data_IF_753003580275
#
_entry.id   IF_753003580275
#
_cell.length_a   1.000
_cell.length_b   1.000
_cell.length_c   1.000
_cell.angle_alpha   90.00
_cell.angle_beta   90.00
_cell.angle_gamma   90.00
#
_symmetry.space_group_name_H-M   'P 1'
#
loop_
_entity.id
_entity.type
_entity.pdbx_description
1 polymer ?
#
# COMPACT_ATOMS: atom_id res chain seq x y z
N UNK A 1 -10.18 -50.48 12.79
CA UNK A 1 -10.56 -49.78 11.80
C UNK A 1 -10.19 -48.10 12.10
N UNK A 2 -8.80 -47.98 11.37
CA UNK A 2 -8.79 -46.25 11.51
C UNK A 2 -8.53 -45.42 10.33
N UNK A 3 -9.26 -45.15 10.29
CA UNK A 3 -9.62 -43.73 8.64
C UNK A 3 -8.65 -42.51 8.81
N UNK A 4 -7.80 -42.57 8.03
CA UNK A 4 -6.33 -41.54 7.88
C UNK A 4 -7.49 -40.93 6.60
N UNK A 5 -7.55 -39.56 7.87
CA UNK A 5 -8.39 -38.99 6.85
C UNK A 5 -7.17 -37.88 6.20
N UNK A 6 -7.24 -37.95 4.85
CA UNK A 6 -5.97 -37.22 4.09
C UNK A 6 -6.83 -35.98 3.99
N UNK A 7 -6.07 -35.33 4.41
CA UNK A 7 -6.63 -33.22 4.80
C UNK A 7 -5.47 -32.88 3.31
N UNK A 8 -6.56 -32.45 2.51
CA UNK A 8 -6.24 -32.24 0.45
C UNK A 8 -5.57 -30.65 1.27
N UNK A 9 -4.08 -30.73 0.94
CA UNK A 9 -3.45 -30.06 0.94
C UNK A 9 -3.88 -28.86 -0.36
N UNK A 10 -4.64 -27.86 -0.02
CA UNK A 10 -5.17 -26.78 -0.91
C UNK A 10 -3.81 -26.91 -2.05
N UNK A 11 -4.16 -27.06 -3.61
CA UNK A 11 -3.24 -26.84 -4.70
C UNK A 11 -3.22 -25.34 -4.47
N UNK A 12 -1.99 -24.85 -4.49
CA UNK A 12 -1.22 -23.63 -4.32
C UNK A 12 -1.59 -22.83 -5.75
N UNK A 13 -2.88 -21.91 -5.42
CA UNK A 13 -3.04 -20.95 -6.76
C UNK A 13 -1.39 -20.30 -7.35
N UNK A 14 -1.52 -21.01 -8.86
CA UNK A 14 -0.33 -20.54 -9.59
C UNK A 14 -0.40 -18.65 -9.39
N UNK A 15 0.83 -18.65 -8.89
CA UNK A 15 0.92 -17.24 -8.43
C UNK A 15 2.30 -16.22 -9.70
N UNK A 16 1.92 -15.32 -9.48
CA UNK A 16 2.50 -14.08 -10.36
C UNK A 16 2.92 -13.20 -9.11
N UNK A 17 4.52 -12.65 -8.90
CA UNK A 17 4.93 -11.63 -8.35
C UNK A 17 5.16 -10.69 -9.37
N UNK A 18 4.71 -9.26 -9.25
CA UNK A 18 4.93 -8.08 -9.86
C UNK A 18 5.64 -6.95 -8.76
N UNK A 19 6.63 -6.55 -9.40
CA UNK A 19 8.38 -5.68 -9.14
C UNK A 19 7.77 -4.46 -9.71
N UNK A 20 7.51 -3.21 -8.99
CA UNK A 20 7.65 -1.93 -9.32
C UNK A 20 8.92 -1.56 -8.52
N UNK A 21 9.42 -0.54 -9.24
CA UNK A 21 10.88 -0.02 -8.57
C UNK A 21 10.12 1.56 -8.77
N UNK A 22 10.67 2.73 -7.99
CA UNK A 22 10.02 3.82 -7.37
C UNK A 22 11.45 4.49 -7.00
N UNK A 23 11.59 5.61 -7.10
CA UNK A 23 12.71 6.73 -7.08
C UNK A 23 12.55 7.99 -6.46
N UNK A 24 12.82 8.60 -5.55
CA UNK A 24 12.83 10.23 -5.08
C UNK A 24 14.00 10.45 -4.42
N UNK A 25 14.42 11.76 -5.37
CA UNK A 25 15.68 12.36 -4.08
C UNK A 25 16.60 11.17 -3.95
N UNK A 26 17.56 10.20 -4.97
CA UNK A 26 18.52 9.56 -4.61
C UNK A 26 18.08 7.99 -4.13
N UNK A 27 16.66 8.15 -3.49
CA UNK A 27 15.98 7.14 -2.85
C UNK A 27 15.21 6.58 -3.67
N UNK A 28 15.98 4.55 -4.03
CA UNK A 28 14.90 3.97 -4.31
C UNK A 28 14.40 2.91 -3.69
N UNK A 29 12.95 2.30 -4.09
CA UNK A 29 12.72 0.80 -3.69
C UNK A 29 11.87 -0.26 -4.38
N UNK A 30 11.94 -1.05 -4.26
CA UNK A 30 10.88 -1.96 -5.11
C UNK A 30 10.27 -2.08 -3.86
N UNK A 31 8.69 -1.98 -4.57
CA UNK A 31 7.67 -2.57 -4.23
C UNK A 31 7.32 -4.40 -4.80
N UNK A 32 6.90 -4.79 -4.18
CA UNK A 32 6.36 -6.35 -4.74
C UNK A 32 4.94 -6.45 -4.43
N UNK A 33 4.07 -6.64 -5.50
CA UNK A 33 2.47 -7.42 -5.05
C UNK A 33 2.41 -8.94 -5.58
N UNK A 34 2.34 -9.70 -4.99
CA UNK A 34 1.77 -11.41 -5.02
C UNK A 34 0.44 -11.68 -5.71
N UNK A 35 0.07 -11.94 -6.93
CA UNK A 35 -1.37 -12.15 -7.22
C UNK A 35 -1.18 -13.73 -7.94
N UNK A 36 -3.01 -13.90 -7.80
CA UNK A 36 -3.15 -15.81 -7.95
C UNK A 36 -3.71 -15.59 -9.28
N UNK A 37 -3.69 -14.63 -10.16
CA UNK A 37 -4.28 -14.18 -11.71
C UNK A 37 -3.52 -13.32 -12.22
N UNK A 38 -3.49 -13.03 -14.04
CA UNK A 38 -2.71 -12.74 -14.57
C UNK A 38 -3.22 -10.92 -14.52
N UNK A 39 -2.44 -10.28 -14.98
CA UNK A 39 -1.66 -8.72 -14.61
C UNK A 39 -3.43 -8.04 -14.27
N UNK A 40 -3.86 -8.00 -13.55
CA UNK A 40 -4.93 -7.05 -12.65
C UNK A 40 -4.23 -5.70 -12.42
N UNK A 41 -5.54 -4.68 -11.88
CA UNK A 41 -4.67 -3.03 -11.61
C UNK A 41 -4.03 -3.08 -10.39
N UNK A 42 -3.31 -4.82 -9.91
CA UNK A 42 -2.09 -4.85 -8.75
C UNK A 42 -1.07 -4.23 -8.92
N UNK A 43 -0.29 -3.88 -10.09
CA UNK A 43 0.49 -3.21 -10.38
C UNK A 43 0.98 -1.48 -9.88
N UNK A 44 -0.29 -0.70 -9.51
CA UNK A 44 -0.58 0.18 -8.62
C UNK A 44 -0.29 -0.58 -7.09
N UNK A 45 -0.69 -1.45 -6.59
CA UNK A 45 -0.42 -2.10 -5.16
C UNK A 45 0.86 -2.07 -4.75
N UNK A 46 2.04 -2.33 -5.88
CA UNK A 46 2.77 -2.93 -6.26
C UNK A 46 4.25 -1.51 -5.66
N UNK A 47 3.19 -0.94 -6.65
CA UNK A 47 4.13 0.60 -6.73
C UNK A 47 3.57 1.53 -5.38
N UNK A 48 2.47 1.28 -4.80
CA UNK A 48 2.24 1.99 -3.39
C UNK A 48 3.29 1.21 -2.22
N UNK A 49 3.54 -0.26 -2.35
CA UNK A 49 4.55 -0.59 -1.29
C UNK A 49 5.22 -0.15 -1.53
N UNK A 50 6.00 0.28 -2.47
CA UNK A 50 7.41 0.59 -3.03
C UNK A 50 7.42 2.41 -2.46
N UNK A 51 6.39 3.03 -2.74
CA UNK A 51 6.57 4.47 -1.91
C UNK A 51 6.56 4.28 -0.39
N UNK A 52 5.47 3.43 -0.03
CA UNK A 52 5.52 3.30 1.45
C UNK A 52 6.55 3.01 1.85
N UNK A 53 7.87 2.22 1.38
CA UNK A 53 9.08 1.40 2.18
C UNK A 53 10.02 3.02 1.61
N UNK A 54 9.85 3.70 0.78
CA UNK A 54 10.63 5.06 0.78
C UNK A 54 10.32 5.84 1.45
N UNK A 55 8.90 6.07 1.99
CA UNK A 55 8.67 6.94 2.95
C UNK A 55 9.24 6.67 3.89
N UNK A 56 8.87 5.29 4.32
CA UNK A 56 9.77 4.80 5.96
C UNK A 56 11.08 4.76 6.35
N UNK A 57 11.53 4.96 4.83
CA UNK A 57 13.17 5.26 4.71
C UNK A 57 13.55 6.72 4.81
N UNK A 58 12.55 7.50 4.96
CA UNK A 58 12.94 9.27 4.28
C UNK A 58 12.22 9.70 6.36
N UNK A 59 11.62 8.68 7.40
CA UNK A 59 11.49 9.48 8.33
C UNK A 59 11.86 10.50 8.78
N UNK A 60 13.19 10.39 9.03
CA UNK A 60 13.76 11.94 9.66
C UNK A 60 14.28 12.85 8.64
N UNK A 61 13.34 12.79 6.91
CA UNK A 61 13.29 13.72 6.06
C UNK A 61 11.75 14.15 5.78
N UNK A 62 11.47 14.71 6.87
CA UNK A 62 9.70 14.87 6.86
C UNK A 62 9.08 15.15 5.55
N UNK A 63 9.53 16.68 4.81
CA UNK A 63 9.25 16.61 3.41
C UNK A 63 9.80 15.41 2.51
N UNK A 64 10.30 14.68 2.37
CA UNK A 64 10.64 13.22 1.78
C UNK A 64 9.53 12.56 1.84
N UNK A 65 9.73 12.04 3.01
CA UNK A 65 8.82 11.24 3.62
C UNK A 65 7.56 11.40 3.33
N UNK A 66 6.85 12.69 3.85
CA UNK A 66 5.70 13.27 2.92
C UNK A 66 5.12 12.99 1.25
N UNK A 67 6.10 13.64 0.75
CA UNK A 67 5.44 13.28 -0.37
C UNK A 67 5.69 11.92 -1.05
N UNK A 68 6.75 11.12 -0.95
CA UNK A 68 6.89 9.56 -0.95
C UNK A 68 5.27 9.08 -0.91
N UNK A 69 5.11 9.19 0.79
CA UNK A 69 3.78 8.65 1.02
C UNK A 69 2.60 9.31 0.35
N UNK A 70 2.41 10.65 -0.24
CA UNK A 70 1.13 10.68 -1.12
C UNK A 70 1.25 10.72 -2.43
N UNK A 71 2.60 10.34 -2.69
CA UNK A 71 2.68 9.84 -4.47
C UNK A 71 2.13 8.02 -4.16
N UNK A 72 2.44 7.53 -3.19
CA UNK A 72 2.02 6.16 -2.94
C UNK A 72 0.73 6.32 -3.10
N UNK A 73 -0.41 6.90 -1.99
CA UNK A 73 -1.69 7.23 -2.24
C UNK A 73 -2.29 7.24 -3.53
N UNK A 74 -1.56 8.22 -3.82
CA UNK A 74 -1.93 9.01 -5.72
C UNK A 74 -2.12 7.81 -6.81
N UNK A 75 -0.95 7.10 -6.18
CA UNK A 75 -0.99 5.87 -7.75
C UNK A 75 -1.53 4.76 -7.01
N UNK A 76 -2.26 4.63 -5.76
CA UNK A 76 -3.05 3.24 -5.20
C UNK A 76 -4.67 4.01 -6.02
N UNK A 77 -4.76 5.12 -6.01
CA UNK A 77 -5.82 5.53 -6.25
C UNK A 77 -6.87 5.28 -5.41
N UNK A 78 -8.10 5.35 -5.26
CA UNK A 78 -9.28 5.46 -4.85
C UNK A 78 -10.31 3.47 -5.55
N UNK A 79 -9.90 3.52 -6.27
CA UNK A 79 -10.84 2.12 -6.72
C UNK A 79 -11.10 0.84 -6.32
N UNK A 80 -10.39 0.84 -4.62
CA UNK A 80 -10.53 -0.66 -3.64
C UNK A 80 -11.61 0.20 -2.70
N UNK A 81 -12.04 1.53 -2.36
CA UNK A 81 -13.38 1.89 -1.35
C UNK A 81 -14.59 1.97 -2.33
N UNK A 82 -14.93 0.89 -1.80
CA UNK A 82 -16.79 0.06 -2.12
C UNK A 82 -17.39 1.39 -1.00
N UNK A 83 -18.50 1.89 -2.01
CA UNK A 83 -19.33 2.88 -0.91
C UNK A 83 -19.76 2.75 0.07
N UNK A 84 -19.56 1.08 0.35
CA UNK A 84 -20.37 1.02 1.77
C UNK A 84 -18.90 0.39 2.77
N UNK A 85 -17.66 0.92 2.77
CA UNK A 85 -16.67 0.59 3.69
C UNK A 85 -16.21 2.23 4.05
N UNK A 86 -16.69 2.54 5.10
CA UNK A 86 -16.17 3.68 5.72
C UNK A 86 -14.78 4.16 5.47
N UNK A 87 -13.86 4.58 4.83
CA UNK A 87 -12.72 4.82 4.25
C UNK A 87 -12.57 6.66 5.47
N UNK A 88 -11.59 6.02 6.69
CA UNK A 88 -11.28 7.26 7.57
C UNK A 88 -10.39 8.12 7.01
N UNK A 89 -9.51 7.46 6.31
CA UNK A 89 -8.25 8.37 5.81
C UNK A 89 -8.45 9.43 5.23
N UNK A 90 -9.48 9.92 4.50
CA UNK A 90 -9.87 10.87 3.62
C UNK A 90 -9.66 12.03 4.51
N UNK A 91 -10.03 12.08 5.90
CA UNK A 91 -10.40 13.04 6.77
C UNK A 91 -8.72 13.39 7.12
N UNK A 92 -7.93 12.12 7.64
CA UNK A 92 -6.43 11.58 7.94
C UNK A 92 -5.90 12.80 6.67
N UNK A 93 -6.29 12.09 5.87
CA UNK A 93 -5.35 12.85 4.39
C UNK A 93 -5.65 14.02 4.33
N UNK A 94 -6.64 14.86 4.47
CA UNK A 94 -6.53 16.52 4.66
C UNK A 94 -5.86 16.96 5.62
N UNK A 95 -6.11 16.22 7.31
CA UNK A 95 -5.25 17.10 8.05
C UNK A 95 -3.98 17.31 7.94
N UNK A 96 -3.16 15.76 7.20
CA UNK A 96 -1.78 15.73 6.71
C UNK A 96 -1.56 16.85 5.64
N UNK A 97 -2.38 16.54 4.96
CA UNK A 97 -2.07 18.15 4.09
C UNK A 97 -2.20 19.68 4.42
N UNK A 98 -3.02 19.79 5.04
CA UNK A 98 -3.06 20.76 6.08
C UNK A 98 -2.21 21.00 6.69
N UNK A 99 -1.16 20.26 7.14
CA UNK A 99 -0.56 20.58 8.53
C UNK A 99 0.96 20.62 7.63
N UNK A 100 0.80 20.02 6.47
CA UNK A 100 2.57 19.76 5.71
C UNK A 100 2.13 21.10 5.19
N UNK A 101 0.98 22.05 4.53
CA UNK A 101 1.66 23.00 3.91
C UNK A 101 1.61 24.14 5.09
N UNK A 102 1.09 24.54 6.32
CA UNK A 102 1.50 24.98 7.43
C UNK A 102 2.84 25.21 7.81
N UNK A 103 3.38 23.80 8.12
CA UNK A 103 4.53 23.26 9.52
C UNK A 103 5.76 22.77 8.18
N UNK A 104 5.17 21.54 7.36
CA UNK A 104 6.05 21.14 6.95
C UNK A 104 6.91 20.48 7.53
N UNK A 105 5.90 20.00 9.06
CA UNK A 105 6.88 18.99 10.44
C UNK A 105 6.64 17.62 10.26
N UNK A 106 7.55 16.45 11.21
CA UNK A 106 7.25 15.32 11.09
C UNK A 106 5.91 14.41 11.22
N UNK A 107 4.98 15.21 11.83
CA UNK A 107 3.50 14.77 12.11
C UNK A 107 2.83 14.75 11.17
N UNK A 108 2.35 15.52 10.08
CA UNK A 108 2.40 15.45 8.40
C UNK A 108 3.03 14.45 7.92
N UNK A 109 4.23 14.39 8.08
CA UNK A 109 4.57 12.84 7.21
C UNK A 109 4.56 11.71 7.71
N UNK A 110 4.39 11.28 9.57
CA UNK A 110 3.86 10.33 9.63
C UNK A 110 2.70 9.48 9.86
N UNK A 111 1.12 10.98 9.29
CA UNK A 111 0.37 10.34 9.43
C UNK A 111 -0.01 10.36 7.75
N UNK A 112 0.64 10.80 7.28
CA UNK A 112 0.56 10.48 5.50
C UNK A 112 1.37 8.80 4.95
N UNK A 113 2.50 8.73 5.89
CA UNK A 113 2.46 7.14 5.52
C UNK A 113 1.46 6.11 6.28
N UNK A 114 0.84 6.75 7.82
CA UNK A 114 -0.30 5.74 7.82
C UNK A 114 -1.22 5.65 7.33
N UNK A 115 -2.21 6.75 6.65
CA UNK A 115 -2.80 6.78 5.48
C UNK A 115 -2.51 5.70 3.96
N UNK A 116 -0.86 5.89 3.93
CA UNK A 116 -0.76 5.07 2.74
C UNK A 116 -0.84 3.61 3.35
N UNK A 117 -0.16 3.38 4.28
CA UNK A 117 -0.17 1.57 4.98
C UNK A 117 -1.63 1.10 5.21
N UNK A 118 -2.52 2.19 6.00
CA UNK A 118 -3.97 2.01 5.84
C UNK A 118 -4.92 1.55 4.78
N UNK A 119 -4.50 2.92 3.59
CA UNK A 119 -5.13 2.12 1.89
C UNK A 119 -4.39 0.60 1.48
N UNK A 120 -3.53 0.30 1.25
CA UNK A 120 -2.75 -0.66 1.18
C UNK A 120 -3.62 -1.70 1.86
N UNK A 121 -3.85 -1.60 3.15
CA UNK A 121 -4.56 -2.97 4.05
C UNK A 121 -5.72 -2.80 3.33
N UNK A 122 -6.58 -1.82 3.12
CA UNK A 122 -7.67 -2.28 2.77
C UNK A 122 -7.90 -2.29 1.57
N UNK A 123 -6.36 -1.69 0.63
CA UNK A 123 -6.96 -2.77 -0.79
C UNK A 123 -6.30 -4.13 -0.56
N UNK A 124 -5.55 -4.81 -0.02
CA UNK A 124 -5.32 -6.25 0.28
C UNK A 124 -6.63 -7.07 1.04
N UNK A 125 -7.77 -6.55 1.90
CA UNK A 125 -8.43 -7.18 2.21
C UNK A 125 -9.47 -6.99 1.24
N UNK A 126 -9.78 -6.29 0.41
CA UNK A 126 -10.73 -5.76 -0.86
C UNK A 126 -10.68 -7.17 -2.17
N UNK A 127 -9.21 -7.51 -2.20
CA UNK A 127 -8.78 -8.08 -2.93
C UNK A 127 -8.37 -9.42 -2.47
N UNK A 128 -8.66 -10.16 -1.42
CA UNK A 128 -7.87 -10.95 -0.71
C UNK A 128 -8.04 -12.15 -1.16
N UNK A 129 -8.90 -12.77 -2.42
CA UNK A 129 -8.43 -13.84 -3.37
C UNK A 129 -8.06 -13.56 -3.94
N UNK A 130 -7.66 -12.53 -4.55
CA UNK A 130 -6.85 -12.14 -5.87
C UNK A 130 -5.43 -11.53 -5.42
N UNK A 131 -5.03 -11.10 -4.33
CA UNK A 131 -3.64 -10.28 -3.73
C UNK A 131 -3.06 -10.97 -1.91
N UNK A 132 -1.75 -11.75 -2.24
CA UNK A 132 -0.88 -11.72 -0.99
C UNK A 132 -0.45 -10.47 -0.53
#
# INVERSE_FOLDING_TARGET
>A
MFFVSCAAVPARRPTVIISERREINERAAVGQARVFAAPSPHNRLAGARAWLAIAKALVEEPSGAYRAALRGVTELGTDYAKAVVRDHTIEDEWFAKQDFEQRKDEGAAELMIGVLDHRIKMYRRRYEAEVE
#
